data_IF_351037208762
#
_entry.id   IF_351037208762
#
_cell.length_a   1.000
_cell.length_b   1.000
_cell.length_c   1.000
_cell.angle_alpha   90.00
_cell.angle_beta   90.00
_cell.angle_gamma   90.00
#
_symmetry.space_group_name_H-M   'P 1'
#
loop_
_entity.id
_entity.type
_entity.pdbx_description
1 polymer ?
#
# COMPACT_ATOMS: atom_id res chain seq x y z
N UNK A 1 -15.38 -33.42 -16.85
CA UNK A 1 -15.27 -32.52 -15.36
C UNK A 1 -13.87 -32.27 -15.63
N UNK A 2 -13.39 -31.26 -14.63
CA UNK A 2 -12.02 -30.46 -14.62
C UNK A 2 -11.28 -30.51 -15.98
N UNK A 3 -11.41 -29.50 -16.70
CA UNK A 3 -10.61 -28.63 -17.73
C UNK A 3 -10.72 -27.08 -16.85
N UNK A 4 -10.54 -26.31 -16.47
CA UNK A 4 -10.25 -24.86 -16.40
C UNK A 4 -9.25 -24.61 -14.63
N UNK A 5 -8.16 -24.75 -15.02
CA UNK A 5 -6.83 -24.14 -14.27
C UNK A 5 -5.90 -24.20 -14.86
N UNK A 6 -5.51 -23.40 -15.56
CA UNK A 6 -4.15 -23.19 -16.30
C UNK A 6 -3.68 -22.31 -17.40
N UNK A 7 -4.81 -21.24 -16.85
CA UNK A 7 -4.18 -19.66 -17.85
C UNK A 7 -3.71 -18.66 -16.77
N UNK A 8 -3.93 -18.63 -15.42
CA UNK A 8 -3.04 -17.29 -14.70
C UNK A 8 -1.61 -17.53 -14.34
N UNK A 9 -1.23 -18.59 -14.22
CA UNK A 9 0.48 -18.05 -13.95
C UNK A 9 1.04 -17.81 -15.03
N UNK A 10 0.48 -17.95 -16.42
CA UNK A 10 1.74 -16.97 -17.36
C UNK A 10 2.09 -15.91 -17.74
N UNK A 11 0.67 -15.10 -16.89
CA UNK A 11 1.02 -13.46 -16.94
C UNK A 11 1.52 -13.05 -15.82
N UNK A 12 2.20 -13.49 -14.89
CA UNK A 12 3.09 -13.10 -14.06
C UNK A 12 4.27 -12.89 -14.01
N UNK A 13 4.86 -14.02 -15.31
CA UNK A 13 6.16 -14.01 -15.70
C UNK A 13 6.61 -13.26 -16.58
N UNK A 14 5.95 -12.45 -17.37
CA UNK A 14 6.60 -11.85 -18.51
C UNK A 14 6.49 -9.98 -18.42
N UNK A 15 5.70 -9.26 -17.39
CA UNK A 15 5.70 -8.58 -16.93
C UNK A 15 6.38 -7.86 -16.01
N UNK A 16 6.97 -9.02 -14.92
CA UNK A 16 7.93 -8.92 -14.07
C UNK A 16 9.54 -9.45 -13.85
N UNK A 17 9.65 -9.36 -15.67
CA UNK A 17 10.92 -9.61 -16.03
C UNK A 17 12.10 -8.53 -16.15
N UNK A 18 11.13 -7.21 -16.37
CA UNK A 18 11.96 -5.71 -16.69
C UNK A 18 11.10 -4.95 -15.72
N UNK A 19 10.81 -5.14 -14.66
CA UNK A 19 10.59 -4.63 -13.43
C UNK A 19 10.78 -4.88 -11.93
N UNK A 20 11.15 -3.74 -11.24
CA UNK A 20 11.63 -4.54 -9.85
C UNK A 20 11.03 -4.92 -8.89
N UNK A 21 10.08 -6.24 -10.03
CA UNK A 21 9.23 -6.94 -9.28
C UNK A 21 8.05 -6.68 -8.52
N UNK A 22 7.43 -5.55 -8.98
CA UNK A 22 6.30 -4.66 -9.18
C UNK A 22 5.71 -4.84 -10.70
N UNK A 23 4.41 -5.21 -10.01
CA UNK A 23 3.57 -5.03 -11.81
C UNK A 23 4.02 -3.78 -12.42
N UNK A 24 3.81 -3.44 -13.58
CA UNK A 24 4.06 -1.89 -14.44
C UNK A 24 3.31 -1.07 -13.57
N UNK A 25 2.93 -0.89 -12.54
CA UNK A 25 2.02 0.28 -11.68
C UNK A 25 2.89 0.96 -11.12
N UNK A 26 4.26 1.49 -11.35
CA UNK A 26 4.34 2.83 -11.52
C UNK A 26 3.67 3.49 -12.22
N UNK A 27 2.50 3.38 -11.49
CA UNK A 27 1.01 4.86 -12.02
C UNK A 27 2.08 6.01 -11.79
N UNK A 28 2.81 6.48 -12.46
CA UNK A 28 3.07 7.46 -12.30
C UNK A 28 2.19 9.05 -12.53
N UNK A 29 0.91 8.36 -12.39
CA UNK A 29 -0.36 9.52 -11.61
C UNK A 29 -0.12 9.13 -10.52
N UNK A 30 -0.12 8.38 -9.71
CA UNK A 30 -0.49 8.40 -8.34
C UNK A 30 -1.78 8.44 -8.25
N UNK A 31 -2.03 8.11 -6.37
CA UNK A 31 -3.66 7.63 -6.46
C UNK A 31 -3.94 9.09 -5.63
N UNK A 32 -5.47 9.10 -6.04
CA UNK A 32 -5.90 10.40 -5.08
C UNK A 32 -6.50 9.69 -3.93
N UNK A 33 -6.62 10.82 -2.25
CA UNK A 33 -6.61 10.30 -1.23
C UNK A 33 -7.90 9.59 -1.10
N UNK A 34 -9.01 9.63 -1.80
CA UNK A 34 -10.25 8.73 -1.62
C UNK A 34 -10.02 7.40 -1.99
N UNK A 35 -9.50 6.91 -3.07
CA UNK A 35 -8.58 6.02 -3.48
C UNK A 35 -8.01 4.87 -2.98
N UNK A 36 -6.97 5.88 -2.05
CA UNK A 36 -5.81 5.68 -1.33
C UNK A 36 -6.66 4.92 -0.15
N UNK A 37 -7.31 5.43 0.50
CA UNK A 37 -8.23 5.52 1.75
C UNK A 37 -8.69 3.95 1.67
N UNK A 38 -9.77 3.96 0.32
CA UNK A 38 -10.71 2.87 -0.18
C UNK A 38 -9.45 1.31 0.19
N UNK A 39 -8.47 1.64 -0.99
CA UNK A 39 -7.47 0.77 -0.66
C UNK A 39 -7.13 -0.35 0.20
N UNK A 40 -6.14 0.92 0.65
CA UNK A 40 -6.05 0.16 1.99
C UNK A 40 -6.84 -0.16 3.58
N UNK A 41 -8.42 0.35 3.19
CA UNK A 41 -9.17 0.10 4.05
C UNK A 41 -9.61 0.86 5.07
N UNK A 42 -9.22 1.94 5.26
CA UNK A 42 -9.26 2.99 6.52
C UNK A 42 -10.09 4.24 5.92
N UNK A 43 -10.76 4.71 6.63
CA UNK A 43 -11.24 6.22 6.56
C UNK A 43 -10.16 7.20 5.96
N UNK A 44 -10.85 8.21 5.10
CA UNK A 44 -10.68 9.57 5.08
C UNK A 44 -9.98 10.58 6.41
N UNK A 45 -10.29 10.27 6.89
CA UNK A 45 -9.96 10.83 8.32
C UNK A 45 -8.74 10.31 8.60
N UNK A 46 -8.18 9.40 8.91
CA UNK A 46 -7.67 8.00 9.71
C UNK A 46 -6.44 8.69 8.83
N UNK A 47 -6.45 8.28 6.86
CA UNK A 47 -5.60 8.92 6.23
C UNK A 47 -4.87 10.21 6.33
N UNK A 48 -6.14 11.42 6.43
CA UNK A 48 -5.42 12.80 6.66
C UNK A 48 -4.94 13.16 7.98
N UNK A 49 -5.23 12.41 9.06
CA UNK A 49 -4.56 12.26 10.14
C UNK A 49 -3.07 11.49 10.61
N UNK A 50 -2.67 10.60 9.86
CA UNK A 50 -1.24 10.03 9.68
C UNK A 50 -0.69 10.78 8.15
N UNK A 51 -1.38 10.99 7.50
CA UNK A 51 -0.68 12.47 6.34
C UNK A 51 -0.08 13.29 7.60
N UNK A 52 -0.77 14.13 8.34
CA UNK A 52 -0.44 15.33 9.20
C UNK A 52 0.29 15.31 10.30
N UNK A 53 0.10 13.69 10.54
CA UNK A 53 1.33 13.75 12.09
C UNK A 53 2.56 12.36 11.42
N UNK A 54 2.78 12.37 9.80
CA UNK A 54 3.91 12.48 9.63
C UNK A 54 3.91 10.84 9.56
N UNK A 55 3.00 10.05 10.20
CA UNK A 55 3.42 8.75 9.89
C UNK A 55 2.98 7.63 8.22
N UNK A 56 2.40 8.70 7.73
CA UNK A 56 2.15 8.21 6.49
C UNK A 56 2.23 9.96 5.31
N UNK A 57 2.94 9.70 4.52
CA UNK A 57 2.72 10.43 3.37
C UNK A 57 2.76 10.23 1.81
N UNK A 58 2.30 11.25 1.01
CA UNK A 58 2.17 10.58 -0.17
C UNK A 58 3.78 11.37 -0.62
N UNK A 59 3.80 10.31 -1.58
CA UNK A 59 5.26 10.27 -2.15
C UNK A 59 5.17 10.53 -3.50
N UNK A 60 4.38 10.75 -3.97
CA UNK A 60 3.50 10.78 -5.18
C UNK A 60 3.94 12.38 -5.75
N UNK A 61 2.71 13.20 -4.66
CA UNK A 61 2.18 14.50 -4.79
C UNK A 61 2.09 14.98 -3.42
N UNK A 62 2.70 15.72 -2.80
CA UNK A 62 2.24 16.19 -1.80
C UNK A 62 1.39 17.68 -1.83
N UNK A 63 0.50 18.03 -0.43
CA UNK A 63 -0.35 19.23 -0.83
C UNK A 63 0.73 20.19 -0.50
N UNK A 64 0.52 21.01 -1.76
CA UNK A 64 1.58 22.75 -1.63
C UNK A 64 0.39 23.47 -1.82
N UNK A 65 -0.73 24.14 -0.98
CA UNK A 65 -1.55 25.24 -1.43
C UNK A 65 -2.52 24.94 -1.60
N UNK A 66 -3.95 26.05 -1.24
CA UNK A 66 -4.95 25.31 -1.77
C UNK A 66 -5.23 25.06 -3.44
N UNK A 67 -5.91 23.90 -3.32
CA UNK A 67 -6.13 23.08 -4.90
C UNK A 67 -5.56 22.37 -5.06
N UNK A 68 -4.16 22.23 -4.43
CA UNK A 68 -3.17 20.98 -4.74
C UNK A 68 -3.90 19.61 -4.05
N UNK A 69 -3.88 18.35 -4.92
CA UNK A 69 -4.09 17.01 -4.42
C UNK A 69 -2.91 16.25 -4.45
N UNK A 70 -3.51 15.81 -2.92
CA UNK A 70 -2.43 14.47 -2.57
C UNK A 70 -2.38 13.37 -3.70
N UNK A 71 -0.96 12.93 -3.62
CA UNK A 71 -1.23 11.56 -5.02
C UNK A 71 -0.37 10.74 -4.28
N UNK A 72 -0.72 9.50 -3.75
CA UNK A 72 -0.40 8.20 -3.21
C UNK A 72 0.48 7.82 -3.67
N UNK A 73 1.77 6.76 -4.27
CA UNK A 73 1.82 5.72 -4.70
C UNK A 73 1.23 4.39 -4.30
N UNK A 74 1.49 3.53 -4.99
CA UNK A 74 1.16 2.23 -4.63
C UNK A 74 2.02 1.62 -3.25
N UNK A 75 3.48 1.96 -3.09
CA UNK A 75 3.84 2.03 -1.73
C UNK A 75 3.18 2.11 -0.17
N UNK A 76 2.76 4.03 -0.72
CA UNK A 76 1.97 4.33 0.09
C UNK A 76 0.60 3.72 0.95
N UNK A 77 -0.24 3.66 0.02
CA UNK A 77 -1.05 2.38 0.06
C UNK A 77 -0.55 0.99 0.78
N UNK A 78 -0.11 0.56 0.55
CA UNK A 78 1.02 -0.72 0.77
C UNK A 78 0.94 -0.11 2.62
N UNK A 79 2.00 0.97 2.88
CA UNK A 79 2.38 1.00 3.84
C UNK A 79 1.11 1.67 5.17
N UNK A 80 0.21 2.19 4.19
CA UNK A 80 -1.17 2.66 5.16
C UNK A 80 -2.15 1.20 5.74
N UNK A 81 -2.00 0.29 4.59
CA UNK A 81 -2.91 -0.92 5.21
C UNK A 81 -2.30 -1.78 6.24
N UNK A 82 -0.69 -1.87 6.14
CA UNK A 82 0.06 -2.32 7.12
C UNK A 82 0.21 -1.86 8.25
N UNK A 83 0.38 -0.25 8.34
CA UNK A 83 -0.24 0.20 9.68
C UNK A 83 -1.68 0.14 10.01
N UNK A 84 -2.55 -0.01 9.43
CA UNK A 84 -4.22 -0.32 9.83
C UNK A 84 -3.69 -2.04 10.49
N UNK A 85 -3.54 -2.50 9.67
CA UNK A 85 -3.55 -3.72 10.43
C UNK A 85 -2.61 -4.41 12.08
N UNK A 86 -1.73 -3.13 11.78
CA UNK A 86 -0.78 -3.49 13.28
C UNK A 86 -1.46 -2.14 13.92
N UNK A 87 -2.52 -1.52 13.88
CA UNK A 87 -2.97 -0.58 14.71
C UNK A 87 -4.51 -1.66 15.24
N UNK A 88 -4.81 -2.68 14.15
CA UNK A 88 -6.24 -3.58 14.51
C UNK A 88 -5.40 -4.24 15.29
N UNK A 89 -4.33 -4.67 15.97
CA UNK A 89 -3.78 -6.40 16.46
C UNK A 89 -3.42 -5.38 18.21
N UNK A 90 -3.53 -3.45 17.99
CA UNK A 90 -2.96 -3.48 19.39
C UNK A 90 -1.90 -3.15 19.78
N UNK A 91 -1.21 -2.99 18.49
CA UNK A 91 0.33 -2.48 18.40
C UNK A 91 0.24 -0.68 18.72
N UNK A 92 1.16 -0.11 19.05
CA UNK A 92 1.21 1.18 19.63
C UNK A 92 1.45 1.73 18.20
N UNK A 93 0.80 2.95 18.17
CA UNK A 93 1.09 4.27 17.24
C UNK A 93 3.28 4.41 17.11
N UNK A 94 3.79 4.24 18.42
CA UNK A 94 5.28 4.31 18.76
C UNK A 94 5.81 3.26 17.66
N UNK A 95 5.33 1.81 18.34
CA UNK A 95 6.10 1.25 17.77
C UNK A 95 6.00 0.79 16.23
N UNK A 96 4.87 1.25 15.47
CA UNK A 96 4.46 1.47 14.56
C UNK A 96 5.15 2.09 13.42
N UNK A 97 5.66 3.59 14.10
CA UNK A 97 6.45 4.12 13.22
C UNK A 97 7.88 3.89 12.84
N UNK A 98 8.29 3.26 14.22
CA UNK A 98 9.58 2.71 13.99
C UNK A 98 9.46 1.10 12.70
N UNK A 99 8.46 0.75 12.58
CA UNK A 99 8.40 -0.48 11.61
C UNK A 99 8.28 0.45 10.28
N UNK A 100 7.81 1.07 9.99
CA UNK A 100 7.12 1.84 9.15
C UNK A 100 8.53 2.80 8.20
N UNK A 101 9.25 2.97 9.21
CA UNK A 101 10.79 3.45 8.82
C UNK A 101 11.74 2.64 7.68
N UNK A 102 11.59 1.69 9.14
CA UNK A 102 12.18 0.62 8.15
C UNK A 102 11.57 -0.01 7.00
N UNK A 103 10.44 -0.29 6.97
CA UNK A 103 10.25 -0.46 5.31
C UNK A 103 10.66 0.20 4.48
N UNK A 104 9.95 1.36 4.72
CA UNK A 104 10.55 2.45 3.81
C UNK A 104 12.17 2.60 3.20
N UNK A 105 13.06 2.28 3.57
CA UNK A 105 14.32 2.05 3.18
C UNK A 105 14.81 0.14 3.03
N UNK A 106 13.71 -0.82 3.31
CA UNK A 106 14.15 -1.78 2.33
C UNK A 106 13.29 -1.69 1.13
N UNK A 107 14.17 -2.21 0.19
CA UNK A 107 13.97 -2.23 -1.16
C UNK A 107 12.18 -2.97 -1.57
N UNK A 108 11.95 -2.81 -2.61
CA UNK A 108 10.42 -3.44 -3.00
C UNK A 108 10.44 -4.91 -3.04
N UNK A 109 11.21 -5.66 -3.66
CA UNK A 109 11.71 -7.27 -4.29
C UNK A 109 11.71 -7.60 -3.29
N UNK A 110 12.30 -7.30 -1.81
CA UNK A 110 12.34 -7.81 -0.38
C UNK A 110 10.92 -7.90 0.17
N UNK A 111 10.02 -6.81 0.11
CA UNK A 111 8.81 -7.01 0.28
C UNK A 111 7.87 -7.73 0.21
N UNK A 112 8.45 -8.71 -1.27
CA UNK A 112 6.92 -10.34 -1.13
C UNK A 112 7.56 -11.02 -0.65
N UNK A 113 9.06 -11.68 0.38
CA UNK A 113 8.87 -12.34 1.25
C UNK A 113 9.22 -12.46 2.48
N UNK A 114 8.84 -10.69 2.74
CA UNK A 114 8.82 -9.98 4.08
C UNK A 114 7.43 -10.61 4.74
N UNK A 115 7.93 -10.89 5.87
CA UNK A 115 7.06 -11.24 7.37
C UNK A 115 7.22 -9.84 8.17
N UNK A 116 6.50 -8.96 8.83
CA UNK A 116 6.13 -7.95 9.75
C UNK A 116 5.71 -9.21 11.05
N UNK A 117 6.76 -9.17 11.77
CA UNK A 117 6.35 -10.00 12.91
C UNK A 117 6.58 -8.96 14.17
N UNK A 118 5.01 -9.12 15.51
CA UNK A 118 5.40 -8.24 16.10
C UNK A 118 5.03 -9.14 17.41
N UNK A 119 5.60 -8.96 18.90
CA UNK A 119 5.86 -9.36 19.97
C UNK A 119 4.55 -8.37 21.04
N UNK A 120 4.17 -7.54 20.57
CA UNK A 120 3.36 -6.72 20.96
C UNK A 120 4.22 -5.76 21.88
N UNK A 121 5.58 -5.67 21.68
CA UNK A 121 6.45 -4.53 22.63
C UNK A 121 7.19 -4.07 21.28
N UNK A 122 7.83 -4.62 20.06
CA UNK A 122 8.49 -4.63 19.14
C UNK A 122 7.52 -5.18 18.04
N UNK A 123 8.04 -4.56 16.74
CA UNK A 123 7.84 -4.86 15.55
C UNK A 123 9.67 -5.33 14.85
N UNK A 124 9.28 -6.23 14.24
CA UNK A 124 10.93 -7.17 13.28
C UNK A 124 10.43 -7.39 11.72
N UNK A 125 10.97 -6.95 10.87
CA UNK A 125 10.90 -7.33 9.31
C UNK A 125 11.64 -8.45 9.23
N UNK A 126 10.53 -9.57 9.26
CA UNK A 126 11.81 -10.76 9.05
C UNK A 126 11.67 -11.69 7.54
N UNK A 127 12.77 -11.54 6.65
CA UNK A 127 13.09 -12.00 5.41
C UNK A 127 13.27 -13.22 5.34
N UNK A 128 13.26 -14.26 6.33
CA UNK A 128 13.92 -15.59 6.08
C UNK A 128 13.18 -16.24 7.50
N UNK A 129 12.93 -17.34 7.37
CA UNK A 129 11.65 -18.30 7.91
C UNK A 129 12.72 -18.50 9.31
N UNK A 130 14.46 -18.36 9.10
CA UNK A 130 14.75 -18.87 10.72
C UNK A 130 14.63 -17.47 11.84
N UNK A 131 15.08 -16.28 11.00
CA UNK A 131 14.38 -14.92 11.90
C UNK A 131 13.09 -15.37 12.52
N UNK A 132 12.34 -15.72 12.00
CA UNK A 132 10.57 -15.78 12.49
C UNK A 132 10.73 -16.93 13.56
N UNK A 133 11.32 -18.22 13.51
CA UNK A 133 11.55 -18.83 14.58
C UNK A 133 12.30 -18.77 15.31
N UNK A 134 13.29 -17.87 15.42
CA UNK A 134 14.24 -17.21 16.70
C UNK A 134 13.79 -16.24 17.41
N UNK A 135 12.77 -15.76 17.17
CA UNK A 135 11.29 -14.86 17.32
C UNK A 135 10.48 -15.42 18.10
N UNK A 136 9.79 -16.90 17.62
CA UNK A 136 8.79 -17.21 18.61
C UNK A 136 9.42 -18.46 19.81
N UNK A 137 10.69 -18.69 19.71
CA UNK A 137 11.29 -19.28 20.08
C UNK A 137 11.66 -18.94 21.49
N UNK A 138 11.60 -17.89 21.71
CA UNK A 138 11.65 -16.70 23.01
C UNK A 138 10.31 -16.71 24.00
N UNK A 139 9.28 -18.01 23.54
CA UNK A 139 8.13 -18.06 24.20
C UNK A 139 7.23 -16.95 24.87
N UNK A 140 7.49 -15.94 23.75
CA UNK A 140 6.42 -14.82 23.81
C UNK A 140 5.33 -15.19 22.79
N UNK A 141 3.73 -14.87 22.54
CA UNK A 141 3.11 -15.17 21.43
C UNK A 141 3.48 -13.91 20.77
N UNK A 142 3.94 -14.59 19.13
CA UNK A 142 3.80 -13.49 18.55
C UNK A 142 2.94 -13.73 17.59
N UNK A 143 2.60 -12.36 16.37
CA UNK A 143 1.42 -12.26 15.44
C UNK A 143 2.61 -11.76 14.34
N UNK A 144 2.44 -12.68 12.84
CA UNK A 144 2.76 -12.47 11.94
C UNK A 144 2.10 -11.80 10.80
N UNK A 145 2.63 -10.68 9.93
CA UNK A 145 1.69 -10.53 8.58
C UNK A 145 2.79 -10.49 7.76
N UNK A 146 2.22 -11.02 6.48
CA UNK A 146 2.94 -11.47 5.54
C UNK A 146 2.92 -10.54 4.36
N UNK A 147 3.86 -9.66 4.07
CA UNK A 147 4.06 -8.57 3.81
C UNK A 147 3.57 -8.86 2.09
N UNK A 148 4.00 -9.46 1.42
CA UNK A 148 4.04 -10.16 0.22
C UNK A 148 2.38 -10.18 -0.22
N UNK A 149 1.68 -10.79 0.89
CA UNK A 149 -0.21 -11.34 0.84
C UNK A 149 -0.45 -9.95 0.73
N UNK A 150 -0.70 -8.96 2.27
CA UNK A 150 -0.70 -7.32 1.93
C UNK A 150 -0.46 -6.86 0.50
N UNK A 151 0.30 -6.63 0.09
CA UNK A 151 0.61 -5.85 -1.46
C UNK A 151 -0.30 -7.39 -2.36
N UNK A 152 -0.29 -8.32 -2.83
CA UNK A 152 -1.23 -8.59 -3.48
C UNK A 152 -2.79 -7.98 -3.47
N UNK A 153 -3.64 -8.08 -1.61
CA UNK A 153 -4.63 -7.72 -1.87
C UNK A 153 -4.61 -6.55 -2.13
N UNK A 154 -3.77 -5.35 -1.92
CA UNK A 154 -3.59 -4.44 -2.60
C UNK A 154 -3.78 -3.80 -3.94
N UNK A 155 -3.01 -4.55 -4.66
CA UNK A 155 -3.12 -4.52 -6.10
C UNK A 155 -4.03 -5.34 -6.50
N UNK A 156 -4.99 -5.99 -6.28
CA UNK A 156 -6.12 -6.68 -6.40
C UNK A 156 -7.43 -5.13 -6.20
N UNK A 157 -7.46 -5.09 -4.98
CA UNK A 157 -8.57 -3.72 -4.77
C UNK A 157 -8.13 -2.56 -5.51
N UNK A 158 -7.01 -2.03 -6.09
CA UNK A 158 -6.62 -0.74 -6.71
C UNK A 158 -7.13 -1.28 -8.49
N UNK A 159 -6.85 -2.75 -8.91
CA UNK A 159 -7.27 -3.07 -10.48
C UNK A 159 -8.98 -3.01 -10.17
N UNK A 160 -9.63 -3.46 -9.24
CA UNK A 160 -10.97 -3.49 -9.22
C UNK A 160 -11.70 -2.02 -8.75
N UNK A 161 -10.89 -1.25 -8.66
CA UNK A 161 -11.10 0.20 -8.56
C UNK A 161 -10.97 1.19 -9.59
N UNK A 162 -10.31 1.05 -10.38
CA UNK A 162 -10.03 1.53 -11.72
C UNK A 162 -11.03 1.13 -12.37
N UNK A 163 -11.59 -0.33 -12.23
CA UNK A 163 -12.15 -1.16 -13.07
C UNK A 163 -13.49 -0.15 -13.13
N UNK A 164 -14.11 0.20 -11.78
CA UNK A 164 -15.59 0.81 -11.52
C UNK A 164 -15.60 2.77 -11.98
N UNK A 165 -17.09 3.06 -12.72
CA UNK A 165 -17.14 4.31 -13.32
C UNK A 165 -16.88 5.69 -12.26
N UNK A 166 -15.89 6.38 -12.92
CA UNK A 166 -15.14 7.35 -11.95
C UNK A 166 -16.01 8.04 -11.40
N UNK A 167 -15.46 8.56 -10.08
CA UNK A 167 -15.77 9.38 -9.02
C UNK A 167 -16.57 11.00 -9.49
N UNK A 168 -17.99 10.96 -9.30
CA UNK A 168 -18.50 12.51 -10.40
C UNK A 168 -17.24 13.38 -9.85
N UNK A 169 -16.23 13.94 -8.77
CA UNK A 169 -15.27 14.39 -8.84
C UNK A 169 -14.64 14.92 -9.86
N UNK A 170 -14.20 13.63 -10.14
CA UNK A 170 -13.11 13.23 -11.52
C UNK A 170 -13.70 14.16 -13.02
N UNK A 171 -15.00 13.00 -13.00
CA UNK A 171 -15.98 14.42 -14.24
C UNK A 171 -15.99 15.67 -14.27
N UNK A 172 -16.43 16.90 -12.71
CA UNK A 172 -16.18 17.55 -12.91
C UNK A 172 -14.77 18.39 -13.08
N UNK A 173 -14.05 17.82 -12.51
CA UNK A 173 -12.58 18.11 -12.85
C UNK A 173 -12.17 18.25 -14.05
N UNK A 174 -12.29 16.81 -14.84
CA UNK A 174 -12.58 16.44 -16.21
C UNK A 174 -12.89 18.26 -16.70
N UNK A 175 -13.71 18.16 -16.43
CA UNK A 175 -14.91 19.50 -17.39
C UNK A 175 -14.32 20.76 -17.10
N UNK A 176 -14.00 20.88 -16.05
CA UNK A 176 -13.24 22.18 -15.68
C UNK A 176 -11.81 22.74 -16.89
N UNK A 177 -11.13 21.61 -16.62
CA UNK A 177 -9.94 21.32 -17.30
C UNK A 177 -9.88 21.16 -19.06
N UNK A 178 -11.12 20.99 -19.46
CA UNK A 178 -11.47 21.13 -21.07
C UNK A 178 -12.17 22.47 -21.31
N UNK A 179 -13.02 22.99 -20.00
CA UNK A 179 -13.04 24.41 -20.35
C UNK A 179 -12.29 25.35 -20.36
N UNK A 180 -11.16 25.29 -19.38
CA UNK A 180 -9.74 26.32 -19.63
C UNK A 180 -9.21 26.42 -20.65
N UNK A 181 -8.74 24.88 -21.27
CA UNK A 181 -8.63 24.82 -22.67
C UNK A 181 -8.83 25.25 -24.20
N UNK A 182 -10.27 25.53 -23.87
CA UNK A 182 -10.81 25.93 -24.97
C UNK A 182 -11.42 27.59 -24.94
N UNK A 183 -11.07 28.55 -24.20
CA UNK A 183 -11.00 30.26 -23.95
C UNK A 183 -9.48 30.45 -23.96
N UNK A 184 -8.54 29.80 -24.61
CA UNK A 184 -6.95 30.13 -24.92
C UNK A 184 -7.20 29.79 -26.54
#
# INVERSE_FOLDING_TARGET
>A
MSELSRGDEARYDLGLLFTDGMPELEDEGGYRGAVAARAAGISYRQLDYWARTELVQPTVRGASGSGTQRLYGFRDILVLKLVKRLLDTGISLQQIRTAVQQLRESGVHDLAQTTLMSDGASVYLCTSDDEVIDLVSRGQGVFGIAVGKVLREVETTLVDLDTSPSDPMDELAVRRATRERRIS
#
